data_IF_134770671961
#
_entry.id   IF_134770671961
#
_cell.length_a   1.000
_cell.length_b   1.000
_cell.length_c   1.000
_cell.angle_alpha   90.00
_cell.angle_beta   90.00
_cell.angle_gamma   90.00
#
_symmetry.space_group_name_H-M   'P 1'
#
loop_
_entity.id
_entity.type
_entity.pdbx_description
1 polymer ?
#
# COMPACT_ATOMS: atom_id res chain seq x y z
N UNK A 1 -12.01 17.26 14.19
CA UNK A 1 -11.58 18.47 13.11
C UNK A 1 -11.12 17.73 11.93
N UNK A 2 -11.58 18.12 10.99
CA UNK A 2 -11.47 18.09 9.61
C UNK A 2 -10.42 18.97 8.71
N UNK A 3 -9.26 17.80 8.43
CA UNK A 3 -7.96 18.58 7.65
C UNK A 3 -8.64 18.70 6.22
N UNK A 4 -8.04 19.75 5.37
CA UNK A 4 -8.46 19.82 3.99
C UNK A 4 -7.42 19.34 3.34
N UNK A 5 -7.48 18.33 2.66
CA UNK A 5 -6.29 17.65 1.17
C UNK A 5 -5.67 19.01 1.07
N UNK A 6 -4.58 18.66 -0.12
CA UNK A 6 -4.18 19.99 -1.07
C UNK A 6 -4.93 19.69 -2.24
N UNK A 7 -4.19 20.80 -3.17
CA UNK A 7 -5.11 21.01 -3.99
C UNK A 7 -4.83 19.74 -5.24
N UNK A 8 -3.42 19.08 -5.12
CA UNK A 8 -3.75 17.74 -6.17
C UNK A 8 -4.47 16.30 -5.04
N UNK A 9 -4.00 16.60 -4.28
CA UNK A 9 -4.52 15.50 -3.16
C UNK A 9 -6.22 15.67 -3.03
N UNK A 10 -6.87 16.40 -2.93
CA UNK A 10 -8.48 16.85 -3.11
C UNK A 10 -8.85 15.94 -4.16
N UNK A 11 -8.54 15.82 -5.08
CA UNK A 11 -8.75 15.92 -6.59
C UNK A 11 -8.72 14.45 -6.46
N UNK A 12 -8.02 13.65 -6.14
CA UNK A 12 -7.44 12.07 -6.34
C UNK A 12 -8.90 11.05 -5.65
N UNK A 13 -9.56 10.51 -6.28
CA UNK A 13 -10.41 9.58 -5.14
C UNK A 13 -9.99 7.90 -4.81
N UNK A 14 -9.44 7.59 -6.25
CA UNK A 14 -8.37 6.23 -6.38
C UNK A 14 -7.26 6.43 -7.25
N UNK A 15 -6.85 5.24 -7.67
CA UNK A 15 -5.51 5.90 -8.50
C UNK A 15 -5.81 5.78 -10.17
N UNK A 16 -6.48 5.25 -10.18
CA UNK A 16 -7.28 6.58 -11.92
C UNK A 16 -6.92 7.69 -11.72
N UNK A 17 -7.44 8.54 -10.98
CA UNK A 17 -7.14 9.99 -10.52
C UNK A 17 -5.50 10.14 -10.79
N UNK A 18 -5.24 9.28 -9.93
CA UNK A 18 -3.45 9.69 -9.45
C UNK A 18 -2.71 9.75 -10.74
N UNK A 19 -3.08 8.49 -12.15
CA UNK A 19 -2.52 8.85 -13.79
C UNK A 19 -2.86 9.65 -13.88
N UNK A 20 -3.52 9.88 -13.88
CA UNK A 20 -4.54 11.68 -14.52
C UNK A 20 -2.77 12.86 -14.42
N UNK A 21 -2.36 12.67 -13.35
CA UNK A 21 -1.46 13.76 -13.03
C UNK A 21 -0.25 13.57 -14.24
N UNK A 22 0.82 14.95 -14.37
CA UNK A 22 2.32 14.70 -15.01
C UNK A 22 3.19 14.20 -13.99
N UNK A 23 4.43 13.54 -14.65
CA UNK A 23 5.24 13.13 -14.28
C UNK A 23 5.87 14.54 -12.60
N UNK A 24 5.87 15.33 -13.21
CA UNK A 24 6.40 16.84 -12.46
C UNK A 24 5.67 17.31 -11.47
N UNK A 25 4.38 16.51 -10.89
CA UNK A 25 3.49 16.60 -10.03
C UNK A 25 3.00 16.27 -8.87
N UNK A 26 3.71 14.98 -9.45
CA UNK A 26 4.09 13.47 -8.23
C UNK A 26 4.82 14.25 -6.97
N UNK A 27 5.80 15.17 -7.37
CA UNK A 27 6.55 15.62 -6.28
C UNK A 27 5.17 16.37 -5.37
N UNK A 28 4.96 17.33 -5.95
CA UNK A 28 3.58 17.54 -5.33
C UNK A 28 3.15 17.45 -4.35
N UNK A 29 2.57 16.21 -5.35
CA UNK A 29 1.16 15.31 -4.52
C UNK A 29 2.11 14.58 -3.72
N UNK A 30 3.25 14.63 -3.66
CA UNK A 30 3.76 13.78 -2.21
C UNK A 30 3.60 14.36 -1.19
N UNK A 31 3.95 15.84 -1.20
CA UNK A 31 4.10 16.90 -0.12
C UNK A 31 3.06 16.75 0.47
N UNK A 32 1.83 17.20 -0.33
CA UNK A 32 0.04 17.51 -0.17
C UNK A 32 -0.52 15.97 0.39
N UNK A 33 0.31 14.66 0.52
CA UNK A 33 0.09 13.07 1.06
C UNK A 33 0.84 13.39 2.29
N UNK A 34 2.09 13.67 2.06
CA UNK A 34 2.89 13.85 3.76
C UNK A 34 2.42 14.55 4.51
N UNK A 35 2.02 16.12 4.03
CA UNK A 35 1.27 16.94 4.92
C UNK A 35 -0.23 16.45 5.50
N UNK A 36 -0.68 16.09 4.36
CA UNK A 36 -2.44 15.19 5.33
C UNK A 36 -2.40 13.73 6.66
N UNK A 37 -1.27 13.34 6.45
CA UNK A 37 -0.93 12.19 6.99
C UNK A 37 -0.33 12.77 8.17
N UNK A 38 0.22 14.02 7.88
CA UNK A 38 0.80 14.64 9.76
C UNK A 38 -0.23 15.09 10.42
N UNK A 39 -1.30 15.83 9.77
CA UNK A 39 -2.58 16.35 10.30
C UNK A 39 -3.39 15.69 10.68
N UNK A 40 -3.62 14.08 10.14
CA UNK A 40 -4.20 13.29 10.64
C UNK A 40 -4.03 12.57 11.73
N UNK A 41 -2.77 11.90 12.06
CA UNK A 41 -1.77 11.36 12.95
C UNK A 41 -1.91 12.53 14.53
N UNK A 42 -1.78 13.63 14.03
CA UNK A 42 -1.17 14.66 15.00
C UNK A 42 -2.37 14.93 15.90
N UNK A 43 -3.62 14.80 15.60
CA UNK A 43 -4.79 14.63 16.63
C UNK A 43 -5.26 12.54 17.30
N UNK A 44 -5.31 12.01 15.84
CA UNK A 44 -5.63 10.57 16.04
C UNK A 44 -4.69 9.50 16.71
N UNK A 45 -3.61 10.14 16.41
CA UNK A 45 -1.90 9.08 16.53
C UNK A 45 -2.15 7.93 15.74
N UNK A 46 -0.95 7.02 15.95
CA UNK A 46 -1.01 5.82 14.91
C UNK A 46 0.25 5.67 14.03
N UNK A 47 0.41 4.76 13.30
CA UNK A 47 1.84 4.37 13.05
C UNK A 47 2.20 6.09 11.70
N UNK A 48 3.30 6.86 12.44
CA UNK A 48 3.70 8.26 11.88
C UNK A 48 5.09 7.95 10.97
N UNK A 49 5.78 7.64 11.58
CA UNK A 49 6.99 7.43 11.29
C UNK A 49 7.62 6.31 9.81
N UNK A 50 6.59 5.72 9.81
CA UNK A 50 6.81 4.51 8.98
C UNK A 50 5.74 4.59 7.90
N UNK A 51 5.17 5.55 7.98
CA UNK A 51 3.84 5.77 6.70
C UNK A 51 4.85 6.79 6.25
N UNK A 52 5.57 7.80 6.78
CA UNK A 52 5.87 9.17 6.31
C UNK A 52 6.97 8.19 5.46
N UNK A 53 7.95 7.87 5.52
CA UNK A 53 8.74 6.70 5.06
C UNK A 53 8.70 6.33 3.62
N UNK A 54 7.31 6.17 3.08
CA UNK A 54 6.77 5.81 2.04
C UNK A 54 6.18 6.39 1.37
N UNK A 55 5.83 7.65 1.83
CA UNK A 55 4.82 8.53 0.42
C UNK A 55 5.30 8.47 -0.64
N UNK A 56 6.44 8.97 -1.30
CA UNK A 56 6.96 8.38 -2.63
C UNK A 56 6.70 7.35 -3.12
N UNK A 57 7.01 6.54 -2.69
CA UNK A 57 7.41 4.85 -2.69
C UNK A 57 5.31 4.39 -3.24
N UNK A 58 4.80 4.82 -2.27
CA UNK A 58 3.38 4.78 -2.63
C UNK A 58 2.81 5.77 -3.63
N UNK A 59 3.13 6.45 -3.64
CA UNK A 59 2.63 7.51 -5.48
C UNK A 59 3.04 7.23 -5.93
N UNK A 60 4.61 6.20 -6.37
CA UNK A 60 4.91 6.24 -7.12
C UNK A 60 4.38 4.28 -7.44
N UNK A 61 4.17 3.66 -6.64
CA UNK A 61 3.80 2.14 -7.01
C UNK A 61 2.08 2.65 -7.38
N UNK A 62 1.32 3.34 -6.73
CA UNK A 62 0.11 3.71 -7.23
C UNK A 62 0.10 4.18 -8.87
N UNK A 63 1.06 5.24 -9.25
CA UNK A 63 1.18 5.95 -10.35
C UNK A 63 1.13 4.57 -11.44
N UNK A 64 2.13 3.82 -11.44
CA UNK A 64 2.92 2.66 -12.17
C UNK A 64 1.73 1.48 -12.44
N UNK A 65 1.11 0.77 -11.68
CA UNK A 65 0.74 -0.50 -11.36
C UNK A 65 -0.63 -0.11 -11.32
N UNK A 66 -1.34 -0.84 -12.35
CA UNK A 66 -2.87 -1.35 -12.08
C UNK A 66 -3.62 -1.78 -10.92
N UNK A 67 -3.82 -1.38 -10.03
CA UNK A 67 -4.13 -1.40 -9.02
C UNK A 67 -5.82 -0.93 -9.07
N UNK A 68 -6.81 -2.70 -8.54
CA UNK A 68 -6.41 -3.37 -7.76
C UNK A 68 -5.95 -4.48 -8.58
N UNK A 69 -6.01 -4.82 -10.03
CA UNK A 69 -5.41 -5.65 -10.90
C UNK A 69 -4.38 -6.31 -10.26
N UNK A 70 -3.23 -5.52 -10.24
CA UNK A 70 -2.07 -5.77 -9.92
C UNK A 70 -2.19 -5.57 -8.41
N UNK A 71 -1.44 -6.93 -7.59
CA UNK A 71 -1.68 -7.26 -6.36
C UNK A 71 -0.66 -7.05 -5.39
N UNK A 72 -0.67 -5.58 -5.24
CA UNK A 72 -0.26 -4.81 -3.97
C UNK A 72 -0.39 -4.74 -2.57
N UNK A 73 0.86 -5.33 -1.65
CA UNK A 73 0.72 -6.31 -0.51
C UNK A 73 1.81 -5.37 0.72
N UNK A 74 1.29 -4.84 1.19
CA UNK A 74 2.21 -4.02 2.52
C UNK A 74 2.48 -5.16 3.82
N UNK A 75 3.81 -5.41 3.92
CA UNK A 75 3.91 -6.10 5.10
C UNK A 75 4.06 -5.07 6.33
N UNK A 76 3.37 -6.04 7.09
CA UNK A 76 2.85 -5.25 8.35
C UNK A 76 1.95 -4.67 8.39
N UNK A 77 1.92 -3.41 7.19
CA UNK A 77 0.96 -2.62 6.97
C UNK A 77 0.17 -1.31 8.11
N UNK A 78 1.36 -0.98 8.87
CA UNK A 78 1.56 0.07 9.65
C UNK A 78 2.33 1.43 9.18
N UNK A 79 2.48 0.81 7.81
CA UNK A 79 3.36 1.92 6.31
C UNK A 79 2.22 2.58 5.18
N UNK A 80 1.37 1.74 5.43
CA UNK A 80 0.01 1.98 4.35
C UNK A 80 -1.00 3.33 4.34
N UNK A 81 -0.22 4.17 5.11
CA UNK A 81 -1.92 4.95 5.38
C UNK A 81 -1.95 6.40 3.76
N UNK A 82 -0.56 6.40 3.08
CA UNK A 82 -0.74 7.21 1.92
C UNK A 82 -1.62 5.86 0.89
N UNK A 83 -1.48 4.82 1.33
CA UNK A 83 -1.86 3.70 0.13
C UNK A 83 -3.21 3.72 0.72
N UNK A 84 -3.96 3.26 1.68
CA UNK A 84 -5.55 3.84 2.01
C UNK A 84 -6.02 5.42 1.80
N UNK A 85 -5.65 6.28 1.72
CA UNK A 85 -5.82 7.63 1.70
C UNK A 85 -6.14 7.49 -0.16
N UNK A 86 -4.90 7.63 -0.62
CA UNK A 86 -4.68 7.10 -2.05
C UNK A 86 -5.69 6.46 -2.63
N UNK A 87 -6.73 5.63 -2.14
CA UNK A 87 -7.49 4.36 -2.77
C UNK A 87 -8.53 4.40 -2.41
N UNK A 88 -9.29 5.42 -2.14
CA UNK A 88 -10.71 5.88 -1.87
C UNK A 88 -11.48 6.04 -0.34
N UNK A 89 -10.50 6.12 0.73
CA UNK A 89 -10.31 6.46 2.23
C UNK A 89 -9.94 7.36 2.61
N UNK A 90 -9.45 8.43 1.82
CA UNK A 90 -8.97 9.85 2.18
C UNK A 90 -10.32 10.36 3.28
N UNK A 91 -11.41 10.47 2.83
CA UNK A 91 -12.50 11.52 3.64
C UNK A 91 -12.82 10.78 5.08
N UNK A 92 -12.73 9.51 5.06
CA UNK A 92 -12.84 8.59 6.12
C UNK A 92 -11.41 8.24 6.39
N UNK A 93 -11.00 8.59 6.56
CA UNK A 93 -9.18 8.25 7.20
C UNK A 93 -9.15 8.97 8.45
N UNK A 94 -10.32 10.12 8.95
CA UNK A 94 -9.85 10.43 10.36
C UNK A 94 -10.90 9.23 11.31
N UNK A 95 -11.16 8.40 11.10
CA UNK A 95 -11.99 6.77 11.68
C UNK A 95 -10.45 6.27 11.94
N UNK A 96 -9.11 6.00 11.07
CA UNK A 96 -8.40 5.15 11.47
C UNK A 96 -8.34 4.75 12.46
N UNK A 97 -8.07 3.48 13.06
CA UNK A 97 -7.61 2.85 14.70
C UNK A 97 -9.06 3.33 15.64
N UNK A 98 -10.27 3.48 15.13
CA UNK A 98 -11.50 3.58 16.25
C UNK A 98 -11.99 2.52 15.58
N UNK A 99 -13.07 2.43 17.03
CA UNK A 99 -14.13 1.50 17.27
C UNK A 99 -14.90 1.79 16.33
N UNK A 100 -15.49 1.09 15.17
CA UNK A 100 -15.93 1.24 14.07
C UNK A 100 -15.46 1.95 12.45
N UNK A 101 -14.29 1.82 13.02
CA UNK A 101 -13.62 3.23 12.05
C UNK A 101 -12.78 1.76 10.86
N UNK A 102 -11.93 2.54 10.44
CA UNK A 102 -10.93 1.75 9.36
C UNK A 102 -9.41 1.81 10.07
N UNK A 103 -9.64 0.19 9.78
CA UNK A 103 -7.96 -0.37 10.37
C UNK A 103 -7.28 -0.07 10.38
N UNK A 104 -6.06 0.45 11.21
CA UNK A 104 -4.90 0.47 11.07
C UNK A 104 -3.58 -0.28 9.82
N UNK A 105 -4.58 -0.80 9.75
CA UNK A 105 -3.39 -1.64 8.63
C UNK A 105 -4.34 -2.19 7.37
N UNK A 106 -3.88 -2.79 6.13
CA UNK A 106 -4.69 -3.08 5.17
C UNK A 106 -5.51 -4.30 5.58
N UNK A 107 -6.49 -4.07 5.04
CA UNK A 107 -7.70 -5.31 5.66
C UNK A 107 -8.71 -5.63 4.39
N UNK A 108 -8.70 -6.85 3.61
CA UNK A 108 -9.18 -7.23 2.42
C UNK A 108 -11.03 -7.13 2.47
N UNK A 109 -11.55 -6.69 4.00
CA UNK A 109 -12.83 -6.96 3.89
C UNK A 109 -13.10 -5.43 3.84
N UNK A 110 -11.86 -4.17 3.88
CA UNK A 110 -12.48 -2.89 3.88
C UNK A 110 -12.15 -2.36 2.26
N UNK A 111 -11.23 -2.90 1.68
CA UNK A 111 -10.92 -2.22 0.81
C UNK A 111 -10.53 -3.29 -0.59
N UNK A 112 -10.86 -3.37 -1.87
CA UNK A 112 -10.60 -4.08 -2.83
C UNK A 112 -8.69 -3.41 -3.27
N UNK A 113 -8.50 -2.79 -2.95
CA UNK A 113 -7.01 -1.97 -3.20
C UNK A 113 -5.71 -2.90 -1.89
N UNK A 114 -6.84 -3.50 -0.92
CA UNK A 114 -5.89 -4.13 0.68
C UNK A 114 -5.56 -6.18 -0.09
N UNK A 115 -4.81 -5.83 -1.45
CA UNK A 115 -4.28 -7.47 -1.49
C UNK A 115 -4.97 -8.75 -0.50
N UNK A 116 -4.17 -8.29 0.47
CA UNK A 116 -3.76 -9.16 1.54
C UNK A 116 -3.85 -8.86 3.18
N UNK A 117 -4.80 -9.34 3.71
CA UNK A 117 -5.00 -8.94 5.28
C UNK A 117 -3.24 -9.09 5.65
N UNK A 118 -3.04 -7.86 6.72
CA UNK A 118 -1.71 -8.30 7.61
C UNK A 118 -2.37 -7.41 8.92
N UNK A 119 -0.71 -7.85 9.60
CA UNK A 119 -0.53 -7.68 11.23
C UNK A 119 0.47 -8.02 11.41
N UNK A 120 0.63 -9.12 11.66
CA UNK A 120 2.02 -10.02 11.73
C UNK A 120 2.89 -9.63 10.40
N UNK A 121 4.37 -9.88 10.99
CA UNK A 121 5.29 -9.26 9.97
C UNK A 121 5.77 -10.54 9.19
N UNK A 122 6.54 -10.07 8.00
CA UNK A 122 7.02 -11.10 6.99
C UNK A 122 6.55 -12.42 6.43
N UNK A 123 5.28 -11.99 6.38
CA UNK A 123 3.92 -12.35 5.52
C UNK A 123 3.82 -12.19 3.85
N UNK A 124 4.58 -11.16 3.26
CA UNK A 124 4.50 -10.47 2.67
C UNK A 124 4.84 -11.62 0.88
N UNK A 125 5.69 -11.84 1.18
CA UNK A 125 6.45 -12.14 0.40
C UNK A 125 6.13 -13.64 0.02
N UNK A 126 5.44 -14.35 0.78
CA UNK A 126 5.06 -15.96 0.78
C UNK A 126 3.80 -15.37 0.08
N UNK A 127 3.00 -14.43 0.55
CA UNK A 127 1.56 -13.87 -0.12
C UNK A 127 1.63 -14.01 -1.15
N UNK A 128 2.45 -13.15 -1.74
CA UNK A 128 2.77 -12.36 -3.06
C UNK A 128 3.22 -13.75 -4.40
N UNK A 129 3.64 -14.32 -3.94
CA UNK A 129 4.38 -15.45 -4.57
C UNK A 129 3.38 -16.46 -4.64
N UNK A 130 2.22 -16.73 -3.75
CA UNK A 130 1.18 -17.51 -4.23
C UNK A 130 0.31 -16.72 -4.89
N UNK A 131 0.22 -15.63 -5.02
CA UNK A 131 -0.95 -14.70 -6.05
C UNK A 131 0.06 -14.66 -7.21
N UNK A 132 1.34 -14.73 -7.38
CA UNK A 132 2.03 -15.16 -8.81
C UNK A 132 1.74 -16.06 -9.46
N UNK A 133 2.42 -17.33 -8.67
CA UNK A 133 1.84 -18.95 -9.22
C UNK A 133 0.30 -18.90 -9.38
N UNK A 134 -0.45 -18.50 -8.69
CA UNK A 134 -1.68 -18.67 -9.04
C UNK A 134 -2.29 -17.61 -10.63
N UNK A 135 -1.83 -16.56 -10.77
CA UNK A 135 -1.66 -15.77 -12.49
C UNK A 135 -0.98 -16.74 -13.06
N UNK A 136 0.18 -17.74 -13.16
CA UNK A 136 0.88 -18.44 -14.04
C UNK A 136 -0.12 -19.29 -14.29
N UNK A 137 -0.95 -20.30 -13.65
CA UNK A 137 -1.89 -21.25 -13.59
C UNK A 137 -2.75 -20.70 -14.39
N UNK A 138 -3.69 -19.71 -14.05
CA UNK A 138 -4.73 -19.05 -15.20
C UNK A 138 -4.59 -18.83 -15.87
N UNK A 139 -3.01 -19.01 -16.42
CA UNK A 139 -2.34 -17.99 -18.14
C UNK A 139 -2.32 -16.34 -17.82
N UNK A 140 -2.17 -15.91 -16.82
CA UNK A 140 -2.70 -14.21 -16.59
C UNK A 140 -0.75 -13.73 -16.99
N UNK A 141 -0.98 -13.25 -17.33
CA UNK A 141 0.50 -12.77 -18.40
C UNK A 141 0.80 -11.51 -18.05
N UNK A 142 0.07 -10.40 -17.78
CA UNK A 142 0.55 -8.82 -17.85
C UNK A 142 -0.24 -8.35 -15.94
N UNK A 143 -0.38 -9.48 -14.80
CA UNK A 143 -0.44 -9.23 -13.89
C UNK A 143 0.69 -9.10 -13.24
N UNK A 144 0.96 -8.13 -12.91
CA UNK A 144 2.15 -7.96 -11.26
C UNK A 144 1.96 -8.08 -10.25
N UNK A 145 2.78 -8.68 -9.16
CA UNK A 145 2.76 -8.71 -8.31
C UNK A 145 3.84 -8.28 -7.32
N UNK A 146 3.06 -7.59 -5.76
CA UNK A 146 4.35 -6.73 -5.47
C UNK A 146 4.36 -6.47 -3.99
N UNK A 147 5.50 -6.66 -3.29
CA UNK A 147 5.57 -6.99 -1.71
C UNK A 147 6.25 -5.91 -1.26
N UNK A 148 6.03 -4.91 -0.54
CA UNK A 148 6.54 -3.75 -0.01
C UNK A 148 6.75 -4.57 1.64
N UNK A 149 8.17 -4.84 1.81
CA UNK A 149 8.21 -5.54 3.29
C UNK A 149 9.50 -4.44 3.84
N UNK A 150 9.43 -4.39 5.00
CA UNK A 150 10.59 -3.63 5.97
C UNK A 150 11.60 -4.53 6.04
N UNK A 151 12.68 -3.47 6.31
CA UNK A 151 14.29 -4.33 6.80
C UNK A 151 14.19 -5.53 8.17
N UNK A 152 13.20 -4.71 9.12
CA UNK A 152 12.80 -5.51 9.81
C UNK A 152 11.93 -6.57 9.84
N UNK A 153 11.11 -6.34 8.92
CA UNK A 153 10.47 -7.64 8.76
C UNK A 153 11.37 -9.17 8.10
N UNK A 154 11.94 -8.65 6.94
CA UNK A 154 12.51 -8.86 6.18
C UNK A 154 13.59 -10.10 7.25
N UNK A 155 14.00 -10.26 8.31
CA UNK A 155 15.19 -10.80 9.02
C UNK A 155 14.00 -11.70 9.53
N UNK A 156 12.65 -12.33 9.40
CA UNK A 156 11.93 -12.90 9.97
C UNK A 156 12.33 -14.58 9.12
N UNK A 157 12.13 -15.67 9.30
CA UNK A 157 12.43 -16.89 8.85
C UNK A 157 11.46 -16.89 7.45
N UNK A 158 10.44 -16.31 8.03
CA UNK A 158 9.27 -17.07 6.63
C UNK A 158 9.49 -15.76 5.27
N UNK A 159 9.82 -14.98 5.71
CA UNK A 159 9.90 -13.89 4.54
C UNK A 159 11.81 -14.52 3.73
N UNK A 160 12.82 -15.63 4.35
CA UNK A 160 14.19 -15.98 3.76
C UNK A 160 13.13 -17.38 2.91
N UNK A 161 12.21 -18.09 4.11
CA UNK A 161 11.61 -19.12 3.15
C UNK A 161 11.11 -18.36 1.54
N UNK A 162 10.28 -17.60 1.83
CA UNK A 162 9.61 -17.30 0.87
C UNK A 162 10.31 -16.76 -0.24
N UNK A 163 11.56 -15.67 0.00
CA UNK A 163 12.60 -15.70 -1.09
C UNK A 163 13.34 -16.82 -2.21
N UNK A 164 13.66 -18.18 -0.83
CA UNK A 164 13.83 -19.39 -1.19
C UNK A 164 13.36 -19.78 -2.23
N UNK A 165 11.84 -19.84 -2.09
CA UNK A 165 10.54 -20.75 -3.17
C UNK A 165 11.06 -19.97 -4.22
N UNK A 166 10.55 -18.23 -4.07
CA UNK A 166 10.61 -17.26 -5.03
C UNK A 166 11.76 -17.73 -6.26
N UNK A 167 12.73 -17.66 -6.09
CA UNK A 167 14.21 -18.27 -6.18
C UNK A 167 13.86 -19.03 -7.88
N UNK A 168 13.00 -20.18 -6.81
CA UNK A 168 13.42 -22.03 -8.09
C UNK A 168 11.89 -21.43 -8.27
N UNK A 169 10.67 -21.26 -8.05
CA UNK A 169 9.31 -21.02 -8.52
C UNK A 169 9.27 -20.03 -9.79
N UNK A 170 10.57 -19.06 -10.15
CA UNK A 170 10.65 -18.22 -11.58
C UNK A 170 9.36 -17.46 -11.58
N UNK A 171 8.59 -17.00 -10.67
CA UNK A 171 7.13 -15.95 -10.88
C UNK A 171 7.29 -14.73 -10.82
N UNK A 172 6.91 -14.03 -11.77
CA UNK A 172 6.85 -12.47 -11.88
C UNK A 172 6.48 -11.78 -10.55
N UNK A 173 7.56 -11.71 -9.47
CA UNK A 173 7.47 -10.77 -8.56
C UNK A 173 8.08 -9.79 -8.56
N UNK A 174 7.80 -8.93 -8.02
CA UNK A 174 8.92 -7.44 -7.02
C UNK A 174 8.56 -7.37 -5.21
N UNK A 175 9.88 -7.59 -5.36
CA UNK A 175 9.96 -7.87 -3.55
C UNK A 175 10.82 -5.64 -3.64
#
# INVERSE_FOLDING_TARGET
MQFEAGELLSKINDPSDLKKLKEDQLEQLSQELRQFIIDQVSVNGGHFAASLGVVELTVALHYVMNTPYDQLIWDVGHQAYGHKILTGRRDIFHTNRIENGISGFPNRFESKYDAFGVGHSSTSISAALGMAVASQIKGEKDRQHIAVIGDGALTGGMAFEALNHAGISKSNLLV
#
